data_IF_678993515156
#
_entry.id   IF_678993515156
#
_cell.length_a   1.000
_cell.length_b   1.000
_cell.length_c   1.000
_cell.angle_alpha   90.00
_cell.angle_beta   90.00
_cell.angle_gamma   90.00
#
_symmetry.space_group_name_H-M   'P 1'
#
loop_
_entity.id
_entity.type
_entity.pdbx_description
1 polymer ?
#
# COMPACT_ATOMS: atom_id res chain seq x y z
N UNK A 1 -0.38 10.84 -11.15
CA UNK A 1 -0.50 9.46 -10.76
C UNK A 1 -1.10 9.84 -9.29
N UNK A 2 -2.04 9.37 -8.74
CA UNK A 2 -2.76 9.83 -7.21
C UNK A 2 -2.65 8.58 -6.19
N UNK A 3 -2.01 8.44 -4.99
CA UNK A 3 -1.80 7.85 -4.14
C UNK A 3 -2.30 8.19 -2.66
N UNK A 4 -2.46 7.14 -1.41
CA UNK A 4 -2.78 7.28 -0.61
C UNK A 4 -1.88 7.90 -0.03
N UNK A 5 -0.69 7.41 -0.24
CA UNK A 5 0.38 7.34 1.11
C UNK A 5 2.10 7.65 0.32
N UNK A 6 2.27 8.45 1.05
CA UNK A 6 4.16 9.16 0.38
C UNK A 6 4.71 7.60 0.50
N UNK A 7 4.34 6.72 0.92
CA UNK A 7 5.62 5.18 0.55
C UNK A 7 5.36 4.69 -1.13
N UNK A 8 3.77 4.90 -1.11
CA UNK A 8 3.76 4.48 -2.37
C UNK A 8 3.90 5.21 -3.07
N UNK A 9 3.83 6.58 -3.14
CA UNK A 9 3.92 7.80 -4.44
C UNK A 9 5.60 7.37 -4.60
N UNK A 10 6.36 6.74 -3.62
CA UNK A 10 8.16 6.69 -3.79
C UNK A 10 7.77 5.00 -4.66
N UNK A 11 7.59 4.31 -4.59
CA UNK A 11 6.93 2.99 -5.27
C UNK A 11 7.20 3.13 -6.57
N UNK A 12 5.58 3.76 -6.74
CA UNK A 12 5.28 4.14 -7.91
C UNK A 12 6.13 4.93 -8.58
N UNK A 13 6.37 6.00 -8.47
CA UNK A 13 8.14 6.70 -8.83
C UNK A 13 8.94 6.14 -9.50
N UNK A 14 9.67 4.78 -9.04
CA UNK A 14 10.55 4.11 -9.13
C UNK A 14 10.23 3.18 -10.04
N UNK A 15 8.98 2.95 -9.98
CA UNK A 15 8.08 2.04 -11.07
C UNK A 15 8.14 2.07 -12.97
N UNK A 16 7.78 3.64 -12.82
CA UNK A 16 7.39 4.97 -13.53
C UNK A 16 8.49 5.13 -14.06
N UNK A 17 9.60 5.22 -13.28
CA UNK A 17 10.75 5.78 -14.07
C UNK A 17 11.19 5.07 -15.19
N UNK A 18 10.76 3.49 -15.60
CA UNK A 18 11.16 2.74 -16.91
C UNK A 18 10.22 3.37 -17.89
N UNK A 19 9.52 4.18 -17.95
CA UNK A 19 8.96 5.24 -18.95
C UNK A 19 10.12 6.07 -19.76
N UNK A 20 10.96 6.65 -18.74
CA UNK A 20 12.05 7.62 -19.06
C UNK A 20 13.03 6.97 -20.17
N UNK A 21 13.10 5.64 -20.55
CA UNK A 21 13.72 5.01 -21.90
C UNK A 21 12.70 5.44 -22.73
N UNK A 22 11.70 5.70 -22.77
CA UNK A 22 11.15 6.18 -23.92
C UNK A 22 10.86 7.72 -23.92
N UNK A 23 11.94 8.38 -23.34
CA UNK A 23 11.52 10.17 -23.61
C UNK A 23 10.66 10.86 -22.52
N UNK A 24 9.97 10.21 -21.54
CA UNK A 24 9.21 10.55 -20.75
C UNK A 24 9.66 10.90 -19.50
N UNK A 25 8.88 12.13 -18.80
CA UNK A 25 9.78 12.61 -17.68
C UNK A 25 8.75 12.40 -16.88
N UNK A 26 9.43 11.77 -15.82
CA UNK A 26 8.88 11.42 -14.58
C UNK A 26 9.06 12.06 -13.24
N UNK A 27 7.86 12.35 -12.56
CA UNK A 27 8.03 13.21 -11.66
C UNK A 27 7.51 13.02 -10.16
N UNK A 28 7.58 13.44 -8.89
CA UNK A 28 7.21 13.19 -7.69
C UNK A 28 7.06 14.48 -7.01
N UNK A 29 5.61 14.29 -6.29
CA UNK A 29 5.66 15.80 -5.23
C UNK A 29 5.17 15.00 -4.04
N UNK A 30 5.17 14.99 -3.12
CA UNK A 30 5.05 14.08 -1.78
C UNK A 30 5.54 15.01 -0.68
N UNK A 31 5.21 16.45 -0.32
CA UNK A 31 6.02 17.36 0.68
C UNK A 31 4.85 17.94 1.39
N UNK A 32 5.36 19.22 1.33
CA UNK A 32 4.95 20.37 2.05
C UNK A 32 3.38 20.51 1.60
N UNK A 33 2.46 20.47 1.95
CA UNK A 33 0.99 20.93 1.22
C UNK A 33 1.08 22.10 0.83
N UNK A 34 1.67 23.49 1.51
CA UNK A 34 1.69 24.80 1.11
C UNK A 34 2.42 25.23 -0.07
N UNK A 35 2.85 24.46 -0.72
CA UNK A 35 4.08 25.11 -1.96
C UNK A 35 3.49 24.84 -3.48
N UNK A 36 3.48 25.62 -4.00
CA UNK A 36 2.74 25.58 -5.27
C UNK A 36 4.13 25.01 -5.93
N UNK A 37 4.13 23.65 -6.14
CA UNK A 37 5.39 22.90 -7.23
C UNK A 37 5.53 23.59 -8.68
N UNK A 38 6.21 24.87 -9.07
CA UNK A 38 5.50 25.20 -10.52
C UNK A 38 6.58 24.78 -11.37
N UNK A 39 7.56 23.55 -10.96
CA UNK A 39 8.51 22.79 -11.83
C UNK A 39 7.64 21.48 -12.00
N UNK A 40 6.64 21.29 -11.75
CA UNK A 40 5.56 20.22 -11.70
C UNK A 40 5.31 19.83 -13.68
N UNK A 41 4.95 21.24 -14.19
CA UNK A 41 4.83 21.47 -15.89
C UNK A 41 5.64 20.73 -16.61
N UNK A 42 6.93 20.50 -16.15
CA UNK A 42 7.96 19.92 -16.99
C UNK A 42 8.63 18.82 -16.87
N UNK A 43 7.15 17.47 -16.32
CA UNK A 43 7.03 16.40 -16.07
C UNK A 43 5.91 15.94 -16.69
N UNK A 44 5.93 14.56 -17.35
CA UNK A 44 5.15 13.83 -18.37
C UNK A 44 4.03 12.84 -17.72
N UNK A 45 4.57 12.43 -16.64
CA UNK A 45 4.10 11.92 -15.42
C UNK A 45 4.12 12.09 -13.92
N UNK A 46 3.43 12.39 -13.27
CA UNK A 46 3.08 13.21 -12.01
C UNK A 46 2.78 12.03 -11.03
N UNK A 47 3.24 11.98 -9.91
CA UNK A 47 3.15 11.05 -8.66
C UNK A 47 2.97 11.75 -7.70
N UNK A 48 1.63 11.80 -6.48
CA UNK A 48 1.35 12.37 -5.49
C UNK A 48 0.60 11.91 -4.91
N UNK A 49 0.69 12.52 -3.93
CA UNK A 49 -0.50 12.00 -2.91
C UNK A 49 -1.74 12.64 -3.13
N UNK A 50 -3.14 12.36 -2.64
CA UNK A 50 -4.37 12.91 -2.69
C UNK A 50 -4.35 14.45 -2.24
N UNK A 51 -3.31 14.07 -0.75
CA UNK A 51 -3.14 16.06 -0.01
C UNK A 51 -2.39 17.03 -1.11
N UNK A 52 -1.68 16.42 -1.67
CA UNK A 52 -0.89 17.41 -2.16
C UNK A 52 -1.45 17.63 -4.07
N UNK A 53 -1.94 16.60 -4.55
CA UNK A 53 -2.66 16.60 -5.37
C UNK A 53 -3.80 17.92 -5.16
N UNK A 54 -4.66 17.79 -3.82
CA UNK A 54 -5.69 18.53 -3.64
C UNK A 54 -4.86 20.41 -3.72
N UNK A 55 -3.86 20.45 -3.01
CA UNK A 55 -3.01 21.46 -2.45
C UNK A 55 -2.70 22.18 -3.72
N UNK A 56 -2.42 21.30 -4.98
CA UNK A 56 -1.66 22.21 -6.73
C UNK A 56 -3.14 22.75 -7.09
N UNK A 57 -3.89 21.87 -6.89
CA UNK A 57 -5.23 22.46 -7.57
C UNK A 57 -5.71 23.59 -6.37
N UNK A 58 -5.18 23.96 -5.62
CA UNK A 58 -6.06 24.72 -4.75
C UNK A 58 -4.99 26.11 -5.41
N UNK A 59 -3.43 26.34 -5.26
CA UNK A 59 -3.16 26.96 -5.86
C UNK A 59 -3.02 27.62 -7.36
N UNK A 60 -3.87 27.00 -7.91
CA UNK A 60 -4.62 27.47 -9.40
C UNK A 60 -3.29 27.21 -10.57
N UNK A 61 -2.49 26.06 -10.36
CA UNK A 61 -1.17 26.33 -11.39
C UNK A 61 -2.20 25.85 -13.17
N UNK A 62 -2.07 26.43 -14.04
CA UNK A 62 -2.01 26.54 -15.13
C UNK A 62 -2.02 25.27 -16.12
N UNK A 63 -0.78 24.20 -15.49
CA UNK A 63 -0.25 23.86 -16.20
C UNK A 63 -1.69 22.07 -16.23
N UNK A 64 -2.84 22.42 -14.62
CA UNK A 64 -3.70 21.00 -14.48
C UNK A 64 -4.34 21.14 -15.04
N UNK A 65 -4.73 21.85 -16.21
CA UNK A 65 -5.83 22.11 -17.25
C UNK A 65 -5.40 21.33 -18.46
N UNK A 66 -3.60 20.84 -18.32
CA UNK A 66 -3.40 19.97 -19.77
C UNK A 66 -3.23 18.57 -19.08
N UNK A 67 -3.69 18.41 -17.67
CA UNK A 67 -3.62 16.78 -17.62
C UNK A 67 -4.89 15.86 -18.43
N UNK A 68 -4.44 15.51 -19.32
CA UNK A 68 -5.06 14.05 -20.36
C UNK A 68 -5.07 12.87 -19.15
N UNK A 69 -4.64 12.10 -18.25
CA UNK A 69 -5.11 11.29 -17.06
C UNK A 69 -5.06 11.71 -16.41
N UNK A 70 -5.73 11.29 -15.07
CA UNK A 70 -6.12 10.97 -13.32
C UNK A 70 -6.17 9.20 -13.67
N UNK A 71 -4.97 8.72 -12.57
CA UNK A 71 -5.00 7.47 -12.08
C UNK A 71 -5.29 7.62 -10.56
N UNK A 72 -6.42 6.84 -10.27
CA UNK A 72 -6.14 7.21 -8.34
C UNK A 72 -6.33 5.69 -8.32
N UNK A 73 -5.13 5.70 -7.31
CA UNK A 73 -4.87 4.36 -6.75
C UNK A 73 -5.64 4.45 -5.58
N UNK A 74 -5.99 3.07 -5.34
CA UNK A 74 -6.96 2.14 -3.94
C UNK A 74 -8.22 3.48 -3.33
N UNK A 75 -8.41 3.53 -4.73
CA UNK A 75 -10.08 4.07 -4.48
C UNK A 75 -10.68 3.91 -3.51
N UNK A 76 -11.05 3.21 -3.26
CA UNK A 76 -12.20 2.67 -2.30
C UNK A 76 -12.10 2.98 -0.75
N UNK A 77 -10.76 4.09 -0.66
CA UNK A 77 -10.18 5.03 0.53
C UNK A 77 -11.39 6.04 0.61
N UNK A 78 -12.03 6.19 -0.47
CA UNK A 78 -13.04 7.63 -0.44
C UNK A 78 -14.17 7.10 0.49
N UNK A 79 -14.54 6.16 0.92
CA UNK A 79 -15.13 5.68 2.64
C UNK A 79 -14.44 6.24 3.82
N UNK A 80 -12.68 6.34 3.52
CA UNK A 80 -11.87 7.01 5.06
C UNK A 80 -12.64 8.14 5.29
N UNK A 81 -12.75 7.80 6.65
CA UNK A 81 -13.74 9.52 7.24
C UNK A 81 -12.35 10.62 7.25
N UNK A 82 -11.08 10.13 7.08
CA UNK A 82 -9.87 10.86 7.09
C UNK A 82 -9.18 11.48 5.79
N UNK A 83 -9.15 10.58 4.89
CA UNK A 83 -8.69 10.70 3.34
C UNK A 83 -9.45 10.68 2.27
N UNK A 84 -10.90 10.40 2.14
CA UNK A 84 -11.77 9.75 1.43
C UNK A 84 -12.48 11.65 0.92
N UNK A 85 -12.45 12.64 2.24
CA UNK A 85 -12.61 13.69 1.56
C UNK A 85 -12.11 14.39 0.68
N UNK A 86 -10.85 14.30 0.99
CA UNK A 86 -9.76 14.85 0.10
C UNK A 86 -9.70 14.42 -1.37
N UNK A 87 -9.56 12.49 -0.88
CA UNK A 87 -9.48 11.89 -2.89
C UNK A 87 -10.88 12.61 -3.43
N UNK A 88 -12.03 12.52 -2.80
CA UNK A 88 -13.42 12.94 -3.79
C UNK A 88 -13.19 14.16 -4.25
N UNK A 89 -13.12 15.27 -3.23
CA UNK A 89 -12.75 16.50 -4.08
C UNK A 89 -11.92 16.54 -4.99
N UNK A 90 -10.72 16.00 -4.93
CA UNK A 90 -9.38 16.56 -5.55
C UNK A 90 -10.01 15.72 -7.25
N UNK A 91 -10.36 14.65 -7.00
CA UNK A 91 -11.24 14.10 -8.58
C UNK A 91 -12.19 14.78 -8.97
N UNK A 92 -13.12 15.16 -8.23
CA UNK A 92 -14.32 15.80 -8.66
C UNK A 92 -13.48 17.57 -9.51
N UNK A 93 -12.60 18.37 -8.59
CA UNK A 93 -12.67 19.29 -9.42
C UNK A 93 -11.46 19.10 -10.21
N UNK A 94 -10.68 17.89 -10.58
CA UNK A 94 -10.02 17.88 -12.10
C UNK A 94 -10.66 17.27 -12.55
N UNK A 95 -11.76 17.08 -12.81
CA UNK A 95 -13.16 16.18 -13.61
C UNK A 95 -13.85 17.52 -14.01
N UNK A 96 -14.05 18.96 -12.99
CA UNK A 96 -14.66 19.99 -13.50
C UNK A 96 -13.46 21.09 -14.07
N UNK A 97 -12.26 20.66 -13.74
CA UNK A 97 -11.58 21.69 -14.58
C UNK A 97 -10.90 21.48 -15.99
N UNK A 98 -11.08 20.23 -16.34
CA UNK A 98 -10.93 19.69 -17.57
C UNK A 98 -11.88 18.45 -17.98
N UNK A 99 -12.86 18.61 -18.37
CA UNK A 99 -14.37 17.87 -18.29
C UNK A 99 -13.84 16.50 -19.72
N UNK A 100 -12.62 16.80 -19.92
CA UNK A 100 -11.95 15.63 -21.03
C UNK A 100 -11.09 14.95 -20.50
N UNK A 101 -10.60 15.35 -19.49
CA UNK A 101 -10.09 14.18 -18.55
C UNK A 101 -10.33 12.45 -18.38
N UNK A 102 -9.53 11.39 -18.77
CA UNK A 102 -9.73 10.44 -18.35
C UNK A 102 -9.52 9.91 -17.32
N UNK A 103 -10.19 9.41 -16.72
CA UNK A 103 -9.97 9.22 -15.19
C UNK A 103 -9.88 7.57 -15.54
N UNK A 104 -8.70 6.62 -14.59
CA UNK A 104 -8.61 5.27 -14.03
C UNK A 104 -8.67 5.19 -12.51
N UNK A 105 -9.54 4.32 -11.80
CA UNK A 105 -9.27 4.10 -10.86
C UNK A 105 -9.54 2.76 -10.41
N UNK A 106 -8.36 2.25 -9.40
CA UNK A 106 -7.48 1.39 -9.09
C UNK A 106 -8.17 1.66 -7.66
N UNK A 107 -9.05 -0.34 -7.17
CA UNK A 107 -9.31 -0.18 -6.07
C UNK A 107 -9.17 -1.61 -5.82
N UNK A 108 -9.57 -2.40 -4.36
CA UNK A 108 -9.30 -3.22 -4.13
C UNK A 108 -11.12 -3.76 -4.11
N UNK A 109 -11.47 -4.83 -3.95
CA UNK A 109 -12.76 -5.45 -3.76
C UNK A 109 -13.66 -4.48 -2.82
N UNK A 110 -14.73 -3.92 -3.16
CA UNK A 110 -15.60 -2.77 -2.71
C UNK A 110 -16.69 -3.21 -2.76
N UNK A 111 -18.12 -3.36 -2.16
CA UNK A 111 -19.34 -4.01 -2.31
C UNK A 111 -19.88 -2.72 -3.28
N UNK A 112 -19.50 -1.46 -3.24
CA UNK A 112 -20.50 -0.33 -4.03
C UNK A 112 -19.39 0.06 -5.13
N UNK A 113 -18.92 -1.18 -5.91
CA UNK A 113 -18.04 -0.92 -7.01
C UNK A 113 -18.85 0.47 -8.12
N UNK A 114 -20.19 -0.33 -8.35
CA UNK A 114 -20.80 0.14 -9.39
C UNK A 114 -21.04 2.05 -8.79
N UNK A 115 -21.45 2.28 -7.43
CA UNK A 115 -21.99 3.54 -7.60
C UNK A 115 -20.69 4.35 -7.36
N UNK A 116 -19.57 4.09 -7.00
CA UNK A 116 -18.18 4.80 -7.68
C UNK A 116 -17.71 5.14 -8.77
N UNK A 117 -18.21 3.93 -9.92
CA UNK A 117 -18.07 3.90 -11.11
C UNK A 117 -18.91 4.99 -11.74
N UNK A 118 -20.19 5.15 -11.49
CA UNK A 118 -21.40 5.94 -11.61
C UNK A 118 -20.53 7.54 -11.33
N UNK A 119 -20.62 7.14 -10.15
CA UNK A 119 -19.76 8.46 -10.10
C UNK A 119 -18.76 9.65 -10.73
N UNK A 120 -17.93 8.46 -10.81
CA UNK A 120 -16.89 8.85 -12.14
C UNK A 120 -17.06 8.66 -13.26
N UNK A 121 -18.60 8.84 -13.70
CA UNK A 121 -18.86 8.57 -14.89
C UNK A 121 -17.53 7.46 -16.04
N UNK A 122 -17.49 5.90 -14.93
CA UNK A 122 -16.42 5.57 -15.89
C UNK A 122 -17.24 4.00 -16.26
N UNK A 123 -16.83 3.49 -16.80
CA UNK A 123 -16.92 2.13 -17.23
C UNK A 123 -16.35 0.43 -15.91
N UNK A 124 -16.87 0.31 -15.35
CA UNK A 124 -16.75 -0.85 -14.31
C UNK A 124 -16.15 -1.94 -15.47
N UNK A 125 -14.94 -1.99 -14.71
CA UNK A 125 -14.46 -3.39 -14.95
C UNK A 125 -14.05 -3.96 -13.72
N UNK A 126 -14.61 -5.50 -13.72
CA UNK A 126 -14.38 -6.24 -12.44
C UNK A 126 -13.07 -7.42 -12.37
N UNK A 127 -12.43 -8.02 -11.87
CA UNK A 127 -12.01 -9.20 -11.89
C UNK A 127 -11.62 -10.22 -10.73
N UNK A 128 -12.22 -11.58 -11.29
CA UNK A 128 -11.97 -12.26 -10.11
C UNK A 128 -10.78 -12.82 -10.18
N UNK A 129 -10.22 -12.84 -11.16
CA UNK A 129 -8.35 -13.49 -11.46
C UNK A 129 -7.56 -13.32 -10.31
N UNK A 130 -7.10 -14.12 -10.17
CA UNK A 130 -5.69 -13.89 -8.85
C UNK A 130 -4.50 -14.87 -9.72
N UNK A 131 -3.46 -14.58 -9.63
CA UNK A 131 -2.36 -15.39 -10.23
C UNK A 131 -2.06 -16.92 -8.95
N UNK A 132 -2.57 -16.81 -7.89
CA UNK A 132 -2.08 -17.56 -6.80
C UNK A 132 -3.78 -17.91 -6.16
N UNK A 133 -3.82 -19.16 -5.88
CA UNK A 133 -5.15 -19.69 -5.30
C UNK A 133 -5.22 -19.47 -3.84
N UNK A 134 -6.20 -18.49 -3.44
CA UNK A 134 -6.61 -17.95 -2.02
C UNK A 134 -6.95 -18.92 -1.52
N UNK A 135 -6.25 -19.48 -0.01
CA UNK A 135 -7.29 -20.47 1.06
C UNK A 135 -7.46 -19.31 2.15
N UNK A 136 -9.00 -19.17 2.33
CA UNK A 136 -9.59 -18.84 3.73
C UNK A 136 -9.64 -19.90 4.70
N UNK A 137 -9.39 -19.18 5.94
CA UNK A 137 -9.55 -20.51 7.06
C UNK A 137 -9.50 -19.56 8.13
N UNK A 138 -10.38 -20.38 9.44
CA UNK A 138 -10.14 -19.97 10.71
C UNK A 138 -9.76 -20.92 11.63
N UNK A 139 -8.41 -20.28 12.35
CA UNK A 139 -7.45 -21.33 13.43
C UNK A 139 -8.20 -21.34 14.85
N UNK A 140 -8.76 -22.53 15.16
CA UNK A 140 -9.46 -23.14 16.00
C UNK A 140 -8.53 -24.06 16.83
N UNK A 141 -8.36 -24.72 17.93
CA UNK A 141 -8.33 -25.48 19.07
C UNK A 141 -6.67 -26.35 18.02
N UNK A 142 -5.70 -25.84 17.64
CA UNK A 142 -4.71 -26.10 16.81
C UNK A 142 -4.65 -26.98 15.27
N UNK A 143 -6.17 -26.11 15.05
CA UNK A 143 -6.25 -26.10 13.47
C UNK A 143 -6.86 -25.13 12.64
N UNK A 144 -6.33 -25.28 11.56
CA UNK A 144 -7.23 -24.65 10.40
C UNK A 144 -8.25 -24.96 9.88
N UNK A 145 -9.52 -24.08 9.88
CA UNK A 145 -10.64 -25.19 9.13
C UNK A 145 -10.74 -24.13 7.66
N UNK A 146 -10.49 -24.62 6.64
CA UNK A 146 -10.71 -23.58 5.50
C UNK A 146 -11.90 -23.70 4.97
N UNK A 147 -12.12 -22.73 4.18
CA UNK A 147 -13.68 -22.53 3.64
C UNK A 147 -14.08 -23.38 2.69
N UNK A 148 -13.22 -24.55 2.11
CA UNK A 148 -13.05 -25.62 0.87
C UNK A 148 -13.19 -27.16 2.35
N UNK A 149 -13.71 -27.27 3.53
CA UNK A 149 -13.57 -28.05 4.12
C UNK A 149 -12.86 -29.08 4.39
N UNK A 150 -11.28 -28.62 3.85
CA UNK A 150 -10.29 -29.12 4.58
C UNK A 150 -9.74 -28.35 5.84
N UNK A 151 -8.80 -29.37 6.23
CA UNK A 151 -8.21 -29.04 7.51
C UNK A 151 -6.95 -29.29 7.92
N UNK A 152 -6.45 -28.27 8.24
CA UNK A 152 -4.39 -28.49 8.41
C UNK A 152 -4.55 -28.79 10.03
N UNK A 153 -3.55 -29.45 10.67
CA UNK A 153 -3.29 -29.58 12.24
C UNK A 153 -1.85 -28.56 12.26
N UNK A 154 -2.19 -27.82 12.86
CA UNK A 154 -0.75 -26.92 13.57
C UNK A 154 -0.53 -27.70 14.96
N UNK A 155 1.27 -27.24 14.77
CA UNK A 155 1.73 -27.75 16.33
C UNK A 155 1.29 -26.53 17.49
N UNK A 156 0.31 -27.14 18.57
CA UNK A 156 0.57 -25.99 19.96
C UNK A 156 1.46 -25.45 20.03
N UNK A 157 1.47 -24.00 20.14
CA UNK A 157 3.11 -23.68 20.87
C UNK A 157 2.28 -22.37 21.78
N UNK A 158 2.90 -21.28 22.27
CA UNK A 158 3.29 -20.37 23.11
C UNK A 158 1.81 -19.43 23.21
N UNK A 159 1.42 -19.51 21.90
CA UNK A 159 0.05 -18.59 21.17
C UNK A 159 -0.19 -18.86 20.16
N UNK A 160 -1.32 -18.51 19.43
CA UNK A 160 -2.11 -18.86 17.97
C UNK A 160 -1.50 -18.41 17.02
N UNK A 161 -0.52 -17.21 16.84
CA UNK A 161 0.05 -15.96 15.89
C UNK A 161 1.27 -16.86 16.24
N UNK A 162 2.03 -17.30 17.04
CA UNK A 162 3.22 -18.19 16.97
C UNK A 162 3.01 -19.57 16.44
N UNK A 163 2.43 -20.51 16.51
CA UNK A 163 1.97 -21.25 16.21
C UNK A 163 1.73 -21.36 14.55
N UNK A 164 0.60 -20.28 14.21
CA UNK A 164 0.93 -20.06 12.60
C UNK A 164 2.01 -20.00 12.12
N UNK A 165 2.49 -18.78 12.39
CA UNK A 165 3.85 -18.80 11.67
C UNK A 165 4.61 -19.50 11.72
N UNK A 166 5.14 -20.38 12.84
CA UNK A 166 5.98 -21.30 12.95
C UNK A 166 5.83 -22.66 11.92
N UNK A 167 4.56 -22.74 11.69
CA UNK A 167 4.36 -23.86 10.64
C UNK A 167 3.91 -23.44 9.41
N UNK A 168 3.96 -22.23 9.11
CA UNK A 168 3.72 -21.42 7.65
C UNK A 168 5.41 -21.75 7.34
N UNK A 169 6.36 -21.14 8.07
CA UNK A 169 7.75 -21.28 7.65
C UNK A 169 8.52 -22.17 7.94
N UNK A 170 8.06 -23.41 8.76
CA UNK A 170 8.55 -24.58 9.00
C UNK A 170 8.37 -25.90 6.99
N UNK A 171 7.20 -25.28 7.04
CA UNK A 171 6.91 -25.22 5.73
C UNK A 171 7.04 -24.51 3.93
N UNK A 172 8.02 -23.60 4.30
CA UNK A 172 8.60 -23.36 3.78
C UNK A 172 7.97 -21.71 3.10
N UNK A 173 6.99 -21.65 3.92
CA UNK A 173 5.58 -20.24 3.40
C UNK A 173 6.47 -18.97 4.01
N UNK A 174 5.96 -17.45 3.72
CA UNK A 174 6.57 -16.64 4.87
C UNK A 174 4.77 -15.88 5.35
N UNK A 175 4.84 -15.19 5.90
CA UNK A 175 4.00 -15.05 7.29
C UNK A 175 3.80 -13.51 7.08
N UNK A 176 2.38 -12.73 6.72
CA UNK A 176 2.17 -11.13 7.38
C UNK A 176 1.49 -11.29 8.25
N UNK A 177 1.82 -10.80 9.27
CA UNK A 177 0.72 -10.44 10.80
C UNK A 177 0.59 -9.49 10.98
N UNK A 178 -0.90 -9.45 11.00
CA UNK A 178 -1.43 -7.90 11.07
C UNK A 178 -1.74 -7.83 12.53
N UNK A 179 -1.94 -6.32 13.45
CA UNK A 179 -2.03 -6.67 14.52
C UNK A 179 -2.89 -5.29 14.96
N UNK A 180 -3.70 -4.88 15.59
CA UNK A 180 -4.32 -3.40 15.76
C UNK A 180 -3.48 -2.63 16.38
N UNK A 181 -2.46 -2.49 16.77
CA UNK A 181 -1.07 -1.16 17.10
C UNK A 181 0.32 -1.29 17.11
N UNK A 182 0.76 -0.40 16.48
CA UNK A 182 2.19 -0.35 16.50
C UNK A 182 2.90 -1.26 17.54
N UNK A 183 2.18 -0.73 19.03
CA UNK A 183 2.97 -1.35 20.42
C UNK A 183 2.95 -3.13 20.23
N UNK A 184 1.67 -3.70 19.46
CA UNK A 184 1.33 -4.81 19.63
C UNK A 184 2.39 -5.84 18.11
N UNK A 185 2.74 -5.00 17.25
CA UNK A 185 3.47 -4.94 16.40
C UNK A 185 5.05 -5.71 17.09
N UNK A 186 5.62 -4.96 18.04
CA UNK A 186 6.55 -4.85 18.10
C UNK A 186 6.56 -6.32 19.41
N UNK A 187 5.31 -5.90 20.31
CA UNK A 187 5.54 -7.48 21.20
C UNK A 187 4.93 -8.79 20.25
N UNK A 188 4.12 -8.94 18.99
CA UNK A 188 4.10 -9.82 18.53
C UNK A 188 5.64 -10.28 17.91
N UNK A 189 6.21 -9.23 17.42
CA UNK A 189 8.13 -9.56 16.75
C UNK A 189 8.69 -10.10 17.52
N UNK A 190 8.50 -9.86 18.94
CA UNK A 190 9.57 -10.38 20.05
C UNK A 190 9.08 -12.01 19.86
N UNK A 191 7.50 -12.09 19.97
CA UNK A 191 7.49 -13.04 20.38
C UNK A 191 7.73 -14.22 19.71
N UNK A 192 7.04 -14.40 18.29
CA UNK A 192 7.35 -14.69 17.12
C UNK A 192 9.33 -15.17 16.72
N UNK A 193 10.03 -13.58 17.37
CA UNK A 193 11.63 -14.07 17.08
C UNK A 193 12.17 -14.83 17.93
N UNK A 194 11.86 -14.73 19.30
CA UNK A 194 12.31 -15.86 19.72
C UNK A 194 11.89 -17.47 20.30
N UNK A 195 10.75 -17.69 19.49
CA UNK A 195 10.55 -19.05 18.90
C UNK A 195 10.84 -19.57 17.93
N UNK A 196 10.68 -18.95 16.98
CA UNK A 196 11.14 -19.08 16.05
C UNK A 196 12.51 -19.75 15.34
N UNK A 197 12.87 -20.74 14.73
CA UNK A 197 14.43 -21.12 14.93
C UNK A 197 15.34 -21.15 13.56
N UNK A 198 14.41 -19.84 12.98
CA UNK A 198 15.09 -19.11 11.27
C UNK A 198 16.20 -18.78 11.52
N UNK A 199 17.47 -18.71 10.61
CA UNK A 199 18.28 -17.71 10.81
C UNK A 199 18.61 -17.50 9.54
N UNK A 200 17.47 -16.57 8.87
CA UNK A 200 18.03 -16.10 7.33
C UNK A 200 19.53 -15.49 7.17
N UNK A 201 20.29 -16.38 6.12
CA UNK A 201 21.19 -15.36 5.38
C UNK A 201 21.17 -14.32 5.46
N UNK A 202 20.99 -13.10 5.84
CA UNK A 202 20.80 -11.77 5.63
C UNK A 202 22.54 -11.43 5.24
N UNK A 203 22.57 -10.91 3.72
CA UNK A 203 23.35 -10.27 3.26
C UNK A 203 23.22 -9.12 4.43
N UNK A 204 24.27 -8.43 5.26
CA UNK A 204 24.26 -7.11 6.26
C UNK A 204 24.87 -5.99 5.22
N UNK A 205 24.19 -5.44 4.20
CA UNK A 205 23.78 -3.63 4.17
C UNK A 205 24.05 -3.33 5.61
N UNK A 206 25.21 -2.91 6.04
CA UNK A 206 25.65 -1.83 7.39
C UNK A 206 25.67 -0.77 6.84
N UNK A 207 24.60 -0.35 6.74
CA UNK A 207 23.89 1.47 6.86
C UNK A 207 24.05 1.77 8.56
N UNK A 208 25.19 2.05 8.63
CA UNK A 208 25.80 2.59 9.62
C UNK A 208 25.81 4.26 10.68
N UNK A 209 24.98 4.67 9.30
CA UNK A 209 24.31 5.89 9.43
C UNK A 209 22.95 6.00 10.00
N UNK A 210 22.26 5.56 11.21
CA UNK A 210 20.88 5.76 11.38
C UNK A 210 21.40 6.17 13.20
N UNK A 211 20.22 7.08 13.20
CA UNK A 211 20.49 7.25 14.95
C UNK A 211 19.56 5.61 15.91
N UNK A 212 20.48 4.96 16.61
CA UNK A 212 20.39 4.04 17.19
C UNK A 212 19.14 4.09 18.54
N UNK A 213 18.15 4.34 17.82
CA UNK A 213 16.95 4.38 18.34
C UNK A 213 16.72 2.30 19.33
N UNK A 214 15.90 2.66 20.30
CA UNK A 214 15.51 1.84 21.00
C UNK A 214 14.89 0.37 20.17
N UNK A 215 14.11 0.85 19.00
CA UNK A 215 13.22 0.50 18.08
C UNK A 215 13.63 0.17 16.82
N UNK A 216 15.21 0.99 16.59
CA UNK A 216 15.85 -0.23 15.88
C UNK A 216 17.04 -1.02 16.32
N UNK A 217 17.31 -0.85 17.11
CA UNK A 217 17.83 -2.25 18.01
C UNK A 217 16.96 -3.88 18.15
N UNK A 218 15.91 -3.22 18.50
CA UNK A 218 14.63 -4.22 18.37
C UNK A 218 14.77 -4.56 16.77
N UNK A 219 14.36 -4.27 15.84
CA UNK A 219 14.25 -4.20 14.73
C UNK A 219 15.01 -5.63 14.13
N UNK A 220 16.17 -4.77 14.24
CA UNK A 220 17.62 -5.65 13.79
C UNK A 220 17.63 -6.98 14.46
N UNK A 221 17.59 -6.99 15.80
CA UNK A 221 17.56 -8.30 16.55
C UNK A 221 16.07 -9.53 16.18
N UNK A 222 15.23 -9.21 15.71
CA UNK A 222 14.13 -9.55 15.04
C UNK A 222 14.40 -9.58 13.60
N UNK A 223 15.03 -8.98 12.48
CA UNK A 223 15.33 -9.93 11.49
C UNK A 223 16.38 -10.38 11.46
N UNK A 224 17.84 -10.79 12.36
CA UNK A 224 18.41 -11.91 12.84
C UNK A 224 17.59 -13.09 12.70
N UNK A 225 16.73 -13.28 13.26
CA UNK A 225 15.99 -14.46 13.25
C UNK A 225 14.48 -14.55 12.36
N UNK A 226 14.72 -13.61 10.94
CA UNK A 226 13.76 -13.84 10.35
C UNK A 226 12.10 -13.32 10.23
N UNK A 227 12.52 -12.40 11.30
CA UNK A 227 10.81 -11.56 11.65
C UNK A 227 11.19 -10.13 11.07
#
# INVERSE_FOLDING_TARGET
YIVPLRALAAEKYEDLKRFERLGLKVGVSVGDFDSPDPQLDRYDIIVATSEKADSLLRHRTDWVKNIALVIADEVHLIHDPGRGPTLEITLAKLKKLNPAIQVIALSATIQNAKDVAEWLDAKLIESEWRPTRLKEGVYLENKIYFVDNTRHEVRNLKTPVVSLVCDAVENGGQCLVFVNTRKATETEAKKIAATLKYSPELESEENEDGEQTSVAKLLKECMKRGV
#
